data_IF_193688068721
#
_entry.id   IF_193688068721
#
_cell.length_a   1.000
_cell.length_b   1.000
_cell.length_c   1.000
_cell.angle_alpha   90.00
_cell.angle_beta   90.00
_cell.angle_gamma   90.00
#
_symmetry.space_group_name_H-M   'P 1'
#
loop_
_entity.id
_entity.type
_entity.pdbx_description
1 polymer ?
#
# COMPACT_ATOMS: atom_id res chain seq x y z
N UNK A 1 2.35 27.51 6.36
CA UNK A 1 2.85 26.64 5.38
C UNK A 1 1.94 25.60 5.02
N UNK A 2 0.92 25.58 4.17
CA UNK A 2 -0.01 24.60 4.35
C UNK A 2 0.51 23.35 3.62
N UNK A 3 0.25 22.26 4.93
CA UNK A 3 1.16 21.21 4.65
C UNK A 3 0.16 19.71 3.90
N UNK A 4 -0.61 20.13 2.55
CA UNK A 4 -1.38 19.37 1.93
C UNK A 4 -0.42 17.70 1.50
N UNK A 5 -0.67 16.73 1.93
CA UNK A 5 -0.18 15.41 1.83
C UNK A 5 -0.70 14.95 0.19
N UNK A 6 -1.66 15.21 0.43
CA UNK A 6 -2.37 14.27 -1.32
C UNK A 6 -3.58 15.80 -1.25
N UNK A 7 -3.31 16.21 -3.35
CA UNK A 7 -4.28 17.12 -3.50
C UNK A 7 -4.63 16.55 -5.34
N UNK A 8 -5.35 16.70 -5.70
CA UNK A 8 -6.22 15.87 -6.59
C UNK A 8 -6.60 17.27 -7.89
N UNK A 9 -6.53 17.75 -8.38
CA UNK A 9 -6.93 18.87 -9.78
C UNK A 9 -7.70 17.85 -10.80
N UNK A 10 -9.22 18.28 -10.55
CA UNK A 10 -10.03 17.75 -11.33
C UNK A 10 -10.52 18.75 -12.73
N UNK A 11 -10.48 18.41 -14.17
CA UNK A 11 -10.59 18.80 -15.11
C UNK A 11 -12.20 18.81 -15.76
N UNK A 12 -12.88 19.50 -16.34
CA UNK A 12 -13.86 18.99 -16.83
C UNK A 12 -14.62 17.88 -17.59
N UNK A 13 -13.13 17.12 -18.16
CA UNK A 13 -13.56 16.04 -18.90
C UNK A 13 -13.55 14.76 -18.18
N UNK A 14 -13.03 14.90 -16.74
CA UNK A 14 -13.06 13.78 -15.88
C UNK A 14 -13.85 12.90 -15.09
N UNK A 15 -14.78 12.30 -15.40
CA UNK A 15 -15.93 11.93 -14.64
C UNK A 15 -15.36 11.77 -13.06
N UNK A 16 -16.31 12.09 -12.16
CA UNK A 16 -15.86 12.28 -10.67
C UNK A 16 -16.00 11.36 -9.80
N UNK A 17 -16.45 10.10 -10.37
CA UNK A 17 -15.77 8.38 -9.85
C UNK A 17 -14.90 8.53 -10.18
N UNK A 18 -14.38 8.64 -11.43
CA UNK A 18 -12.99 8.11 -11.43
C UNK A 18 -11.45 9.19 -10.76
N UNK A 19 -11.88 10.82 -10.25
CA UNK A 19 -11.35 11.43 -9.44
C UNK A 19 -11.45 10.96 -8.20
N UNK A 20 -12.41 10.15 -7.87
CA UNK A 20 -12.08 9.69 -6.11
C UNK A 20 -11.28 8.43 -6.13
N UNK A 21 -11.49 7.66 -6.95
CA UNK A 21 -10.38 6.69 -7.32
C UNK A 21 -9.33 6.61 -7.38
N UNK A 22 -9.09 8.02 -8.20
CA UNK A 22 -7.50 8.38 -8.37
C UNK A 22 -6.75 9.02 -6.59
N UNK A 23 -8.21 9.47 -6.33
CA UNK A 23 -7.62 10.15 -4.78
C UNK A 23 -7.40 8.99 -3.70
N UNK A 24 -8.12 8.28 -4.31
CA UNK A 24 -8.17 6.92 -2.76
C UNK A 24 -6.58 6.15 -3.38
N UNK A 25 -6.46 5.79 -4.77
CA UNK A 25 -4.78 5.53 -4.79
C UNK A 25 -4.17 6.10 -4.28
N UNK A 26 -3.80 7.23 -4.67
CA UNK A 26 -3.08 8.14 -4.28
C UNK A 26 -2.79 8.22 -2.53
N UNK A 27 -3.91 8.43 -1.67
CA UNK A 27 -3.98 7.60 -0.34
C UNK A 27 -2.92 6.86 0.31
N UNK A 28 -3.55 5.54 -0.48
CA UNK A 28 -2.79 4.51 -0.79
C UNK A 28 -1.51 3.94 -0.70
N UNK A 29 -0.86 4.71 -1.96
CA UNK A 29 0.56 5.08 -2.46
C UNK A 29 1.01 5.52 -1.40
N UNK A 30 0.62 7.21 -0.69
CA UNK A 30 1.37 7.56 0.11
C UNK A 30 1.40 7.00 1.31
N UNK A 31 0.55 5.69 1.57
CA UNK A 31 0.22 5.17 2.86
C UNK A 31 -0.59 5.62 4.06
N UNK A 32 -1.13 6.64 3.73
CA UNK A 32 -2.06 7.35 4.78
C UNK A 32 -3.10 6.65 5.54
N UNK A 33 -3.69 5.55 4.63
CA UNK A 33 -4.42 4.19 5.20
C UNK A 33 -3.82 3.77 6.16
N UNK A 34 -2.27 2.83 5.24
CA UNK A 34 -1.74 2.08 6.51
C UNK A 34 -1.48 2.48 7.72
N UNK A 35 -0.95 4.22 7.54
CA UNK A 35 -0.56 4.68 8.92
C UNK A 35 -1.83 4.99 9.92
N UNK A 36 -2.82 5.01 9.58
CA UNK A 36 -4.14 5.19 10.04
C UNK A 36 -3.79 3.75 10.78
N UNK A 37 -4.08 2.53 10.41
CA UNK A 37 -4.50 1.25 10.68
C UNK A 37 -3.45 1.20 11.85
N UNK A 38 -2.39 1.69 11.39
CA UNK A 38 -0.71 1.45 12.80
C UNK A 38 -1.00 1.88 14.09
N UNK A 39 -1.52 3.46 13.68
CA UNK A 39 -1.74 4.23 14.87
C UNK A 39 -2.98 4.00 15.56
N UNK A 40 -4.09 3.33 15.23
CA UNK A 40 -5.55 2.58 16.18
C UNK A 40 -5.23 2.35 17.31
N UNK A 41 -4.02 1.43 17.36
CA UNK A 41 -3.63 0.48 18.58
C UNK A 41 -1.86 0.77 18.48
N UNK A 42 -1.84 1.01 20.06
CA UNK A 42 -0.49 0.19 20.41
C UNK A 42 -0.09 -0.98 20.67
N UNK A 43 0.60 -1.65 19.40
CA UNK A 43 1.45 -2.66 19.57
C UNK A 43 2.62 -2.71 20.14
N UNK A 44 2.87 -3.70 20.95
CA UNK A 44 4.23 -4.04 21.67
C UNK A 44 5.69 -3.75 20.26
N UNK A 45 6.44 -3.25 20.43
CA UNK A 45 7.93 -3.25 19.32
C UNK A 45 8.05 -4.60 18.81
N UNK A 46 7.90 -5.28 20.02
CA UNK A 46 8.52 -6.85 19.84
C UNK A 46 7.43 -7.42 18.52
N UNK A 47 6.32 -7.25 18.63
CA UNK A 47 5.15 -7.92 18.13
C UNK A 47 5.14 -7.29 16.94
N UNK A 48 5.36 -6.27 16.42
CA UNK A 48 5.84 -5.03 14.88
C UNK A 48 6.67 -5.66 14.50
N UNK A 49 7.81 -5.58 15.20
CA UNK A 49 8.77 -6.84 14.36
C UNK A 49 8.95 -7.87 13.97
N UNK A 50 7.80 -8.47 14.89
CA UNK A 50 7.59 -10.24 14.46
C UNK A 50 6.56 -10.43 13.11
N UNK A 51 5.66 -9.56 13.06
CA UNK A 51 4.89 -9.00 11.89
C UNK A 51 5.58 -8.71 10.61
N UNK A 52 6.46 -8.27 10.65
CA UNK A 52 7.16 -7.34 9.55
C UNK A 52 7.74 -8.71 9.10
N UNK A 53 8.50 -8.87 9.65
CA UNK A 53 9.65 -10.65 9.28
C UNK A 53 8.72 -11.25 8.61
N UNK A 54 7.51 -11.93 9.32
CA UNK A 54 6.47 -13.01 8.69
C UNK A 54 6.40 -12.02 7.44
N UNK A 55 5.56 -11.11 7.25
CA UNK A 55 5.04 -10.75 6.11
C UNK A 55 6.24 -10.29 5.00
N UNK A 56 7.33 -10.17 5.46
CA UNK A 56 8.52 -10.12 4.63
C UNK A 56 9.23 -11.65 3.94
N UNK A 57 9.10 -12.18 4.64
CA UNK A 57 9.36 -13.87 4.87
C UNK A 57 7.70 -14.43 3.53
N UNK A 58 6.69 -14.03 3.60
CA UNK A 58 5.49 -14.34 2.91
C UNK A 58 5.84 -14.15 1.41
N UNK A 59 6.49 -12.76 1.13
CA UNK A 59 6.38 -11.76 0.11
C UNK A 59 7.48 -12.46 -0.91
N UNK A 60 9.00 -13.06 0.24
CA UNK A 60 9.95 -13.47 -1.08
C UNK A 60 9.39 -15.04 -0.94
N UNK A 61 8.77 -15.86 -0.36
CA UNK A 61 7.91 -17.15 -1.07
C UNK A 61 7.39 -16.98 -1.83
N UNK A 62 6.58 -15.80 -2.12
CA UNK A 62 5.27 -15.66 -3.27
C UNK A 62 6.54 -15.34 -4.37
N UNK A 63 7.40 -14.61 -4.09
CA UNK A 63 8.26 -14.47 -5.38
C UNK A 63 9.02 -15.31 -5.85
N UNK A 64 9.72 -16.28 -4.96
CA UNK A 64 10.47 -17.75 -5.53
C UNK A 64 9.35 -18.69 -6.05
N UNK A 65 7.46 -18.49 -5.97
CA UNK A 65 6.52 -19.52 -6.17
C UNK A 65 6.21 -19.06 -8.00
N UNK A 66 7.01 -17.74 -8.09
CA UNK A 66 6.07 -17.54 -9.05
C UNK A 66 7.30 -17.45 -10.42
N UNK A 67 8.20 -17.51 -9.96
CA UNK A 67 9.63 -17.79 -10.60
C UNK A 67 10.00 -19.02 -10.94
N UNK A 68 9.57 -19.73 -10.50
CA UNK A 68 9.43 -21.15 -10.71
C UNK A 68 8.35 -21.69 -11.34
N UNK A 69 7.36 -21.08 -11.23
CA UNK A 69 6.56 -21.01 -12.30
C UNK A 69 6.79 -20.61 -13.75
N UNK A 70 7.59 -19.72 -13.94
CA UNK A 70 8.33 -18.58 -14.95
C UNK A 70 9.12 -19.97 -15.43
N UNK A 71 9.87 -20.64 -15.14
CA UNK A 71 11.23 -21.09 -15.26
C UNK A 71 10.74 -22.82 -15.78
N UNK A 72 9.19 -23.36 -15.26
CA UNK A 72 8.92 -23.96 -15.96
C UNK A 72 7.98 -24.46 -17.35
N UNK A 73 7.46 -22.88 -18.07
CA UNK A 73 6.92 -22.75 -18.52
C UNK A 73 7.99 -22.63 -19.56
N UNK A 74 9.00 -22.63 -20.21
CA UNK A 74 9.49 -22.91 -20.92
C UNK A 74 10.81 -23.95 -21.14
#
# INVERSE_FOLDING_TARGET
>A
MSKEIVKIEIKSHDDANRSLKKFQRLCEKYGIKREYKKRKEYKKPSLVLKEKNEAAQKKRLKLERKKSRFSRRY
#
